data_IF_561759688807
#
_entry.id   IF_561759688807
#
_cell.length_a   1.000
_cell.length_b   1.000
_cell.length_c   1.000
_cell.angle_alpha   90.00
_cell.angle_beta   90.00
_cell.angle_gamma   90.00
#
_symmetry.space_group_name_H-M   'P 1'
#
loop_
_entity.id
_entity.type
_entity.pdbx_description
1 polymer ?
#
# COMPACT_ATOMS: atom_id res chain seq x y z
N UNK A 1 6.14 -13.43 -4.76
CA UNK A 1 5.48 -12.54 -5.28
C UNK A 1 6.45 -11.17 -4.78
N UNK A 2 6.33 -10.12 -5.19
CA UNK A 2 7.15 -8.90 -5.04
C UNK A 2 6.08 -7.30 -5.50
N UNK A 3 5.66 -6.38 -4.50
CA UNK A 3 5.12 -5.27 -5.10
C UNK A 3 6.01 -4.42 -4.28
N UNK A 4 5.30 -3.03 -4.78
CA UNK A 4 6.57 -1.51 -4.12
C UNK A 4 4.86 -1.08 -3.84
N UNK A 5 5.61 -0.33 -2.72
CA UNK A 5 4.46 0.94 -2.21
C UNK A 5 5.08 2.21 -2.34
N UNK A 6 4.64 3.31 -2.98
CA UNK A 6 5.46 4.78 -2.91
C UNK A 6 4.55 5.48 -2.44
N UNK A 7 5.34 5.77 -1.49
CA UNK A 7 5.04 6.79 -0.61
C UNK A 7 4.86 8.41 -0.98
N UNK A 8 3.70 8.63 -1.74
CA UNK A 8 3.99 9.86 -2.63
C UNK A 8 4.19 11.62 -1.73
N UNK A 9 4.07 11.08 -0.36
CA UNK A 9 4.16 12.57 0.66
C UNK A 9 5.69 12.63 0.89
N UNK A 10 6.10 11.27 1.26
CA UNK A 10 7.39 11.13 1.51
C UNK A 10 8.52 10.94 0.65
N UNK A 11 8.38 10.80 -0.66
CA UNK A 11 8.92 10.29 -1.63
C UNK A 11 9.94 9.49 -1.55
N UNK A 12 8.90 8.20 -1.02
CA UNK A 12 10.03 7.19 -0.43
C UNK A 12 8.94 5.75 -0.82
N UNK A 13 9.70 4.80 -1.55
CA UNK A 13 8.93 3.74 -2.54
C UNK A 13 9.74 2.09 -1.22
N UNK A 14 8.78 1.34 -0.69
CA UNK A 14 9.16 0.14 0.05
C UNK A 14 8.61 -1.15 -0.68
N UNK A 15 9.69 -1.94 -0.25
CA UNK A 15 9.46 -3.33 -1.56
C UNK A 15 8.51 -4.11 -0.50
N UNK A 16 7.80 -5.09 -0.36
CA UNK A 16 7.14 -5.76 -0.40
C UNK A 16 6.78 -7.25 -0.61
N UNK A 17 7.07 -8.84 -0.05
CA UNK A 17 7.16 -9.52 -0.89
C UNK A 17 6.24 -10.27 -0.12
N UNK A 18 5.08 -11.32 -0.84
CA UNK A 18 4.30 -11.92 -0.18
C UNK A 18 3.82 -13.22 -0.96
N UNK A 19 2.90 -14.01 -0.47
CA UNK A 19 3.00 -15.61 -1.47
C UNK A 19 1.58 -15.26 -1.30
N UNK A 20 0.65 -15.72 -2.00
CA UNK A 20 -0.81 -16.45 -2.31
C UNK A 20 -1.82 -15.19 -2.38
N UNK A 21 -2.93 -15.24 -1.75
CA UNK A 21 -3.50 -14.09 -1.57
C UNK A 21 -3.36 -13.50 -0.23
N UNK A 22 -2.85 -12.43 -0.56
CA UNK A 22 -2.33 -11.48 1.16
C UNK A 22 -2.67 -10.52 0.57
N UNK A 23 -4.00 -9.91 1.95
CA UNK A 23 -4.15 -8.56 1.46
C UNK A 23 -3.41 -7.37 2.07
N UNK A 24 -3.55 -6.13 1.03
CA UNK A 24 -2.37 -5.26 0.81
C UNK A 24 -2.28 -5.20 2.36
N UNK A 25 -3.61 -4.41 3.05
CA UNK A 25 -3.16 -4.32 4.48
C UNK A 25 -2.20 -4.54 5.43
N UNK A 26 -2.12 -6.30 4.95
CA UNK A 26 -1.32 -6.76 6.09
C UNK A 26 0.50 -6.31 5.29
N UNK A 27 0.52 -5.92 4.32
CA UNK A 27 2.06 -5.45 3.68
C UNK A 27 2.16 -4.88 3.98
N UNK A 28 1.13 -3.57 4.16
CA UNK A 28 1.10 -2.31 4.43
C UNK A 28 1.85 -2.30 5.92
N UNK A 29 1.10 -2.73 6.87
CA UNK A 29 1.57 -2.50 8.29
C UNK A 29 2.91 -3.23 8.28
N UNK A 30 3.21 -3.96 7.46
CA UNK A 30 4.67 -5.27 7.18
C UNK A 30 5.69 -4.14 7.56
N UNK A 31 4.89 -3.02 6.13
CA UNK A 31 6.18 -1.96 5.81
C UNK A 31 6.07 -0.64 6.88
N UNK A 32 5.36 -0.56 8.15
CA UNK A 32 5.34 0.39 8.93
C UNK A 32 3.84 1.32 8.87
N UNK A 33 3.09 0.40 7.87
CA UNK A 33 2.42 1.72 7.37
C UNK A 33 1.09 1.35 7.94
N UNK A 34 0.37 2.44 8.24
CA UNK A 34 -1.11 2.08 8.84
C UNK A 34 -2.03 1.91 8.18
N UNK A 35 -2.96 1.06 7.67
CA UNK A 35 -3.75 1.28 6.46
C UNK A 35 -4.67 2.39 6.31
N UNK A 36 -5.12 2.40 8.14
CA UNK A 36 -6.70 3.55 7.83
C UNK A 36 -6.05 4.80 7.71
N UNK A 37 -4.59 5.24 7.44
CA UNK A 37 -4.56 6.46 7.34
C UNK A 37 -3.83 6.91 6.13
N UNK A 38 -4.04 5.96 4.87
CA UNK A 38 -3.52 6.28 3.98
C UNK A 38 -4.97 5.38 2.97
N UNK A 39 -4.70 6.29 1.62
CA UNK A 39 -5.39 5.64 0.06
C UNK A 39 -4.19 4.80 -0.81
N UNK A 40 -4.78 3.70 -1.28
CA UNK A 40 -3.91 3.22 -2.14
C UNK A 40 -4.43 3.03 -3.43
N UNK A 41 -3.72 3.44 -4.64
CA UNK A 41 -3.89 3.76 -5.89
C UNK A 41 -2.97 2.84 -6.31
N UNK A 42 -3.70 1.97 -7.49
CA UNK A 42 -2.98 1.60 -8.54
C UNK A 42 -3.84 1.68 -9.80
N UNK A 43 -2.85 2.51 -11.25
CA UNK A 43 -3.48 2.32 -12.35
C UNK A 43 -4.30 3.70 -12.65
N UNK A 44 -4.05 4.45 -11.20
CA UNK A 44 -5.04 5.89 -11.61
C UNK A 44 -6.95 5.33 -10.46
N UNK A 45 -6.51 3.98 -10.00
CA UNK A 45 -7.58 3.36 -9.19
C UNK A 45 -7.19 3.41 -7.74
N UNK A 46 -8.82 3.67 -7.16
CA UNK A 46 -8.36 3.77 -5.59
C UNK A 46 -8.58 1.77 -5.04
N UNK A 47 -7.51 1.03 -4.47
CA UNK A 47 -8.09 -0.14 -4.56
C UNK A 47 -8.33 -0.17 -2.97
N UNK A 48 -9.24 -0.75 -2.73
CA UNK A 48 -9.23 -1.29 -0.98
C UNK A 48 -8.14 -1.97 -0.27
N UNK A 49 -8.07 -1.90 1.11
CA UNK A 49 -6.57 -2.20 1.70
C UNK A 49 -7.11 -3.93 1.90
N UNK A 50 -8.62 -4.39 1.91
CA UNK A 50 -8.31 -6.26 1.92
C UNK A 50 -8.46 -6.71 0.40
N UNK A 51 -8.07 -5.96 -0.58
CA UNK A 51 -7.77 -6.97 -1.51
C UNK A 51 -6.23 -7.23 -1.59
N UNK A 52 -6.72 -8.65 -2.25
CA UNK A 52 -5.10 -9.65 -2.65
C UNK A 52 -3.92 -8.45 -3.30
N UNK A 53 -3.01 -8.89 -2.75
CA UNK A 53 -2.17 -7.75 -3.21
C UNK A 53 -1.87 -8.65 -4.40
N UNK A 54 -0.87 -7.60 -5.29
CA UNK A 54 -0.75 -8.04 -6.73
C UNK A 54 0.73 -8.01 -7.35
N UNK A 55 1.68 -8.13 -8.41
CA UNK A 55 3.08 -7.51 -8.49
C UNK A 55 2.70 -6.53 -8.84
N UNK A 56 2.59 -5.61 -8.41
CA UNK A 56 2.01 -3.89 -9.30
C UNK A 56 3.01 -3.16 -8.46
N UNK A 57 2.90 -1.72 -8.57
CA UNK A 57 3.61 -0.79 -7.98
C UNK A 57 2.33 0.02 -7.51
N UNK A 58 2.07 0.03 -6.17
CA UNK A 58 0.71 0.55 -5.65
C UNK A 58 1.72 2.26 -5.11
N UNK A 59 0.51 3.25 -5.39
CA UNK A 59 1.07 4.58 -4.81
C UNK A 59 -0.01 4.77 -3.78
N UNK A 60 0.75 5.27 -2.28
CA UNK A 60 0.32 5.42 -1.19
C UNK A 60 0.26 6.81 -0.84
N UNK A 61 -1.11 7.16 -0.29
CA UNK A 61 -1.14 8.79 -0.33
C UNK A 61 -1.97 8.79 1.04
N UNK A 62 -1.35 9.68 1.68
CA UNK A 62 -1.46 9.67 3.70
C UNK A 62 -2.86 10.52 3.43
N UNK A 63 -3.61 10.62 3.98
CA UNK A 63 -5.01 11.45 3.92
C UNK A 63 -5.04 11.88 5.39
N UNK A 64 -4.42 11.24 6.58
CA UNK A 64 -4.80 11.72 7.88
C UNK A 64 -4.24 12.66 8.52
N UNK A 65 -5.08 13.54 9.04
CA UNK A 65 -4.90 14.57 9.40
C UNK A 65 -5.06 14.77 10.86
N UNK A 66 -5.29 13.65 11.03
CA UNK A 66 -5.86 14.36 12.53
C UNK A 66 -5.45 14.67 13.14
N UNK A 67 -5.29 14.30 13.36
CA UNK A 67 -5.22 15.35 14.02
C UNK A 67 -4.98 15.20 15.21
#
# INVERSE_FOLDING_TARGET
MRCTFTLTKENLTEEAEFEGETPLSDLLLTCGIIPDTVIIELNGRIVPEDEPAEEADYYVITTASRG
#
